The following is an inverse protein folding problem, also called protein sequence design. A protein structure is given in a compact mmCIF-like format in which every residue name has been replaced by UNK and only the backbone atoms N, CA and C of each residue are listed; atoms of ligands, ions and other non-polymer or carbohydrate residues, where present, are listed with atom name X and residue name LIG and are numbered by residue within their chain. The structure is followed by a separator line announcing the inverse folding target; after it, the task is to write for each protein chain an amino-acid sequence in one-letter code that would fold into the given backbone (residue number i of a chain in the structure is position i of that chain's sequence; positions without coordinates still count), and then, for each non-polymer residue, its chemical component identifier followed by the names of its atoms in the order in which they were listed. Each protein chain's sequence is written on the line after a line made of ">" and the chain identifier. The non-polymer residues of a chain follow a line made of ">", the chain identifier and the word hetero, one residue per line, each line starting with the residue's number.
data_IF_760621571356
#
_entry.id   IF_760621571356
#
_cell.length_a   1.000
_cell.length_b   1.000
_cell.length_c   1.000
_cell.angle_alpha   90.00
_cell.angle_beta   90.00
_cell.angle_gamma   90.00
#
_symmetry.space_group_name_H-M   'P 1'
#
loop_
_entity.id
_entity.type
_entity.pdbx_description
1 polymer ?
#
# COMPACT_ATOMS: atom_id res chain seq x y z
N UNK A 1 -10.25 -41.26 -21.50
CA UNK A 1 -11.10 -40.20 -21.05
C UNK A 1 -10.95 -40.36 -19.45
N UNK A 2 -10.16 -39.03 -19.08
CA UNK A 2 -10.47 -38.79 -17.70
C UNK A 2 -11.76 -38.28 -17.27
N UNK A 3 -12.35 -38.47 -16.93
CA UNK A 3 -14.12 -37.81 -16.17
C UNK A 3 -13.35 -36.61 -15.02
N UNK A 4 -13.34 -35.62 -15.44
CA UNK A 4 -13.20 -34.47 -14.23
C UNK A 4 -14.58 -34.06 -13.67
N UNK A 5 -14.25 -35.15 -12.45
CA UNK A 5 -15.67 -34.77 -11.66
C UNK A 5 -15.42 -33.56 -10.97
N UNK A 6 -16.04 -32.21 -11.60
CA UNK A 6 -17.17 -30.85 -11.27
C UNK A 6 -16.97 -30.91 -9.77
N UNK A 7 -16.63 -31.10 -8.72
CA UNK A 7 -16.81 -31.39 -7.49
C UNK A 7 -17.07 -29.32 -7.22
N UNK A 8 -18.58 -28.97 -7.51
CA UNK A 8 -19.09 -28.00 -6.70
C UNK A 8 -18.97 -27.84 -5.43
N UNK A 9 -18.32 -27.30 -4.57
CA UNK A 9 -18.37 -27.11 -3.10
C UNK A 9 -18.78 -25.42 -3.06
N UNK A 10 -20.10 -25.38 -2.39
CA UNK A 10 -20.30 -23.73 -1.97
C UNK A 10 -19.42 -23.65 -0.74
N UNK A 11 -18.42 -22.78 -0.26
CA UNK A 11 -17.61 -22.67 1.04
C UNK A 11 -18.11 -21.57 1.62
N UNK A 12 -18.42 -21.18 3.05
CA UNK A 12 -18.39 -20.10 3.63
C UNK A 12 -16.83 -19.94 4.24
N UNK A 13 -16.63 -18.70 3.72
CA UNK A 13 -15.26 -19.05 4.16
C UNK A 13 -14.87 -18.16 5.52
N UNK A 14 -15.93 -17.30 6.08
CA UNK A 14 -16.10 -17.29 7.70
C UNK A 14 -16.30 -17.97 8.62
N UNK A 15 -16.48 -19.46 8.32
CA UNK A 15 -16.73 -20.75 8.84
C UNK A 15 -15.41 -21.03 9.04
N UNK A 16 -14.85 -21.33 7.41
CA UNK A 16 -13.75 -22.23 7.41
C UNK A 16 -12.20 -21.85 7.96
N UNK A 17 -12.24 -20.29 7.92
CA UNK A 17 -10.73 -19.49 8.66
C UNK A 17 -11.26 -18.60 9.92
N UNK A 18 -11.85 -18.96 10.69
CA UNK A 18 -12.12 -18.48 12.08
C UNK A 18 -10.93 -17.52 12.37
N UNK A 19 -9.96 -17.67 12.64
CA UNK A 19 -9.12 -17.06 13.01
C UNK A 19 -8.54 -15.56 11.98
N UNK A 20 -9.09 -15.06 10.87
CA UNK A 20 -9.74 -13.93 10.49
C UNK A 20 -10.90 -13.43 10.78
N UNK A 21 -10.57 -12.84 11.54
CA UNK A 21 -11.80 -11.70 12.19
C UNK A 21 -12.95 -10.84 10.92
N UNK A 22 -12.34 -10.44 10.11
CA UNK A 22 -12.67 -9.24 8.95
C UNK A 22 -11.76 -9.43 8.42
N UNK A 23 -12.12 -8.15 7.08
CA UNK A 23 -11.37 -8.04 5.93
C UNK A 23 -10.78 -6.62 6.27
N UNK A 24 -10.62 -6.51 7.42
CA UNK A 24 -9.76 -4.80 7.78
C UNK A 24 -8.88 -4.99 8.89
N UNK A 25 -8.71 -6.64 9.70
CA UNK A 25 -8.04 -6.92 10.61
C UNK A 25 -6.63 -6.79 10.39
N UNK A 26 -5.55 -6.93 11.14
CA UNK A 26 -4.31 -6.64 11.13
C UNK A 26 -4.00 -5.21 10.04
N UNK A 27 -3.13 -5.78 9.46
CA UNK A 27 -2.34 -4.63 8.51
C UNK A 27 -3.27 -4.68 7.14
N UNK A 28 -4.25 -5.13 7.02
CA UNK A 28 -4.87 -5.19 5.29
C UNK A 28 -5.75 -3.39 5.18
N UNK A 29 -5.90 -2.87 6.23
CA UNK A 29 -6.25 -1.21 6.07
C UNK A 29 -5.72 -0.49 6.69
N UNK A 30 -4.25 -0.58 6.33
CA UNK A 30 -3.31 0.33 6.34
C UNK A 30 -3.46 1.61 5.61
N UNK A 31 -4.20 1.31 4.05
CA UNK A 31 -4.39 2.60 3.38
C UNK A 31 -5.63 1.96 2.09
N UNK A 32 -6.42 2.81 1.73
CA UNK A 32 -7.06 2.41 0.72
C UNK A 32 -6.48 1.95 -0.54
N UNK A 33 -6.98 0.93 -0.84
CA UNK A 33 -6.94 0.84 -2.20
C UNK A 33 -8.08 -0.51 -2.94
N UNK A 34 -8.61 0.37 -4.19
CA UNK A 34 -9.88 -0.30 -4.74
C UNK A 34 -10.03 -1.76 -5.08
N UNK A 35 -11.20 -2.29 -4.58
CA UNK A 35 -11.05 -4.37 -5.31
C UNK A 35 -10.21 -5.14 -4.18
N UNK A 36 -9.81 -5.09 -2.99
CA UNK A 36 -8.77 -5.36 -2.70
C UNK A 36 -9.33 -6.83 -2.27
N UNK A 37 -8.14 -8.16 -2.50
CA UNK A 37 -8.41 -9.53 -2.34
C UNK A 37 -9.01 -9.84 -0.95
N UNK A 38 -9.86 -10.45 -0.97
CA UNK A 38 -10.68 -11.23 0.77
C UNK A 38 -9.59 -11.69 1.10
N UNK A 39 -8.94 -11.38 2.52
CA UNK A 39 -8.36 -12.09 3.19
C UNK A 39 -8.25 -13.53 3.28
N UNK A 40 -9.77 -13.71 3.76
CA UNK A 40 -10.54 -15.19 4.04
C UNK A 40 -10.45 -16.08 2.78
N UNK A 41 -10.35 -15.35 1.53
CA UNK A 41 -10.56 -16.49 0.79
C UNK A 41 -8.84 -16.90 0.20
N UNK A 42 -7.98 -15.90 0.31
CA UNK A 42 -6.98 -15.89 0.55
C UNK A 42 -5.91 -16.92 1.94
N UNK A 43 -6.62 -16.89 2.86
CA UNK A 43 -6.25 -17.65 3.79
C UNK A 43 -6.59 -18.99 3.54
N UNK A 44 -7.93 -18.96 3.51
CA UNK A 44 -8.42 -20.58 3.15
C UNK A 44 -7.41 -21.12 2.03
N UNK A 45 -7.37 -20.53 0.82
CA UNK A 45 -6.05 -21.41 -0.50
C UNK A 45 -4.78 -21.16 0.01
N UNK A 46 -4.16 -20.61 0.90
CA UNK A 46 -2.81 -20.97 1.16
C UNK A 46 -2.99 -22.12 2.12
N UNK A 47 -3.43 -22.06 3.36
CA UNK A 47 -3.84 -23.06 4.25
C UNK A 47 -4.04 -24.69 3.62
N UNK A 48 -5.04 -24.30 3.10
CA UNK A 48 -5.54 -25.71 2.23
C UNK A 48 -5.02 -26.32 0.65
N UNK A 49 -3.77 -25.62 0.34
CA UNK A 49 -3.15 -26.11 -0.35
C UNK A 49 -1.71 -25.78 -0.39
N UNK A 50 -1.43 -25.66 0.49
CA UNK A 50 0.62 -25.44 0.47
C UNK A 50 0.69 -25.65 2.05
N UNK A 51 1.69 -25.76 2.38
CA UNK A 51 2.63 -26.00 3.81
C UNK A 51 3.73 -24.90 4.11
N UNK A 52 3.71 -24.40 5.97
CA UNK A 52 4.51 -23.83 5.74
C UNK A 52 5.99 -23.94 5.01
N UNK A 53 6.46 -22.76 4.39
CA UNK A 53 7.44 -22.91 3.76
C UNK A 53 7.70 -22.86 2.85
N UNK A 54 6.24 -23.16 1.89
CA UNK A 54 5.95 -23.05 0.68
C UNK A 54 6.08 -21.65 -0.14
N UNK A 55 6.15 -21.65 -1.50
CA UNK A 55 6.06 -20.09 -2.11
C UNK A 55 4.94 -19.88 -2.85
N UNK A 56 4.16 -18.56 -2.07
CA UNK A 56 2.53 -18.92 -2.54
C UNK A 56 2.95 -17.16 -4.03
N UNK A 57 2.58 -17.43 -5.24
CA UNK A 57 2.99 -16.33 -6.17
C UNK A 57 1.15 -15.65 -6.43
N UNK A 58 1.37 -13.99 -6.31
CA UNK A 58 0.12 -13.33 -7.10
C UNK A 58 0.87 -12.67 -8.39
N UNK A 59 0.54 -12.53 -9.37
CA UNK A 59 0.63 -11.47 -10.59
C UNK A 59 0.14 -10.72 -10.85
N UNK A 60 -1.16 -10.09 -9.66
CA UNK A 60 -1.84 -8.94 -9.68
C UNK A 60 -2.11 -8.72 -8.27
N UNK A 61 -1.17 -8.19 -7.71
CA UNK A 61 -1.09 -8.13 -6.03
C UNK A 61 -2.01 -7.23 -5.68
N UNK A 62 -2.08 -6.18 -6.06
CA UNK A 62 -2.72 -5.35 -5.28
C UNK A 62 -2.36 -4.62 -4.47
N UNK A 63 -2.63 -4.80 -3.43
CA UNK A 63 -2.91 -3.97 -2.21
C UNK A 63 -1.45 -5.02 -1.63
N UNK A 64 -1.38 -6.16 -1.96
CA UNK A 64 -0.15 -7.02 -0.97
C UNK A 64 -1.12 -8.30 -0.08
N UNK A 65 -2.73 -8.40 -0.01
CA UNK A 65 -3.04 -9.62 0.45
C UNK A 65 -2.52 -10.83 0.61
N UNK A 66 -2.13 -11.13 -0.55
CA UNK A 66 -1.27 -12.42 -0.36
C UNK A 66 -0.08 -12.49 0.35
N UNK A 67 0.76 -11.61 0.63
CA UNK A 67 1.79 -11.18 0.88
C UNK A 67 1.62 -11.16 3.11
N UNK A 68 0.72 -10.86 3.05
CA UNK A 68 0.35 -10.39 4.32
C UNK A 68 -0.21 -11.83 5.01
N UNK A 69 -1.05 -12.24 4.24
CA UNK A 69 -1.38 -13.90 4.66
C UNK A 69 -0.42 -14.83 4.52
N UNK A 70 0.44 -14.80 3.60
CA UNK A 70 1.72 -15.64 3.51
C UNK A 70 2.51 -15.57 4.53
N UNK A 71 2.76 -14.20 5.41
CA UNK A 71 3.40 -13.92 6.79
C UNK A 71 2.87 -14.65 7.45
N UNK A 72 1.70 -14.26 7.66
CA UNK A 72 0.92 -14.82 8.99
C UNK A 72 0.57 -16.47 9.34
N UNK A 73 0.57 -17.25 8.01
CA UNK A 73 0.57 -18.60 7.75
C UNK A 73 2.10 -19.56 7.59
N UNK A 74 3.33 -18.34 7.51
CA UNK A 74 4.38 -19.00 7.59
C UNK A 74 4.73 -19.37 6.06
N UNK A 75 4.56 -18.85 4.73
CA UNK A 75 4.70 -19.04 3.61
C UNK A 75 5.34 -17.95 2.88
N UNK A 76 5.96 -18.34 1.74
CA UNK A 76 6.93 -17.22 1.28
C UNK A 76 6.23 -16.69 0.10
N UNK A 77 6.13 -15.76 -0.45
CA UNK A 77 5.54 -14.91 -1.37
C UNK A 77 6.37 -14.05 -2.37
N UNK A 78 5.81 -14.06 -3.51
CA UNK A 78 6.63 -13.28 -4.90
C UNK A 78 4.86 -12.66 -5.66
N UNK A 79 5.06 -11.18 -5.06
CA UNK A 79 3.94 -10.57 -5.68
C UNK A 79 4.62 -9.40 -6.93
N UNK A 80 3.84 -9.90 -8.17
CA UNK A 80 4.19 -8.90 -8.96
C UNK A 80 2.87 -8.04 -9.15
N UNK A 81 2.73 -6.54 -10.02
CA UNK A 81 2.07 -5.63 -10.00
C UNK A 81 2.67 -4.62 -10.91
N UNK A 82 1.85 -3.89 -11.88
CA UNK A 82 2.42 -3.22 -12.40
C UNK A 82 2.33 -1.79 -11.76
N UNK A 83 1.52 -1.55 -10.96
CA UNK A 83 1.46 -0.25 -9.92
C UNK A 83 2.90 0.18 -8.95
N UNK A 84 3.66 0.63 -8.61
CA UNK A 84 4.42 1.19 -7.78
C UNK A 84 4.47 0.99 -6.63
N UNK A 85 2.86 1.11 -6.29
CA UNK A 85 2.19 2.11 -5.00
C UNK A 85 2.23 0.25 -4.33
N UNK A 86 2.26 -0.77 -4.83
CA UNK A 86 1.47 -2.01 -4.80
C UNK A 86 3.23 -2.46 -3.56
N UNK A 87 4.25 -2.07 -4.06
CA UNK A 87 5.46 -2.37 -3.20
C UNK A 87 5.74 -1.86 -1.80
N UNK A 88 5.05 -0.41 -1.85
CA UNK A 88 4.88 0.79 -0.82
C UNK A 88 4.17 -0.17 0.24
N UNK A 89 2.60 -0.26 -0.11
CA UNK A 89 1.82 -0.75 0.90
C UNK A 89 1.90 -1.98 1.19
N UNK A 90 2.57 -3.41 0.23
CA UNK A 90 2.75 -4.62 0.75
C UNK A 90 4.17 -4.36 1.74
N UNK A 91 5.66 -3.73 1.55
CA UNK A 91 6.07 -3.85 2.47
C UNK A 91 6.25 -2.87 3.74
N UNK A 92 5.04 -2.20 3.48
CA UNK A 92 4.35 -1.29 4.95
C UNK A 92 3.86 -2.11 5.58
N UNK A 93 2.87 -2.80 4.80
CA UNK A 93 1.87 -4.19 5.53
C UNK A 93 2.35 -5.06 6.23
N UNK A 94 4.00 -5.55 5.67
CA UNK A 94 4.27 -6.87 6.49
C UNK A 94 5.52 -6.61 7.10
N UNK A 95 5.53 -4.95 8.13
CA UNK A 95 6.34 -4.30 8.72
C UNK A 95 6.25 -5.88 9.95
N UNK A 96 7.61 -5.97 10.47
CA UNK A 96 7.10 -6.79 11.46
C UNK A 96 8.17 -6.58 12.84
N UNK A 97 9.23 -5.23 12.68
CA UNK A 97 9.34 -4.50 13.79
C UNK A 97 8.97 -3.95 14.72
N UNK A 98 8.98 -3.50 16.06
CA UNK A 98 8.69 -2.45 17.15
C UNK A 98 8.44 -0.82 16.34
N UNK A 99 6.88 -0.62 16.39
CA UNK A 99 7.05 0.80 15.71
C UNK A 99 6.18 1.60 16.66
N UNK A 100 6.90 2.59 17.36
CA UNK A 100 5.94 3.58 18.22
C UNK A 100 5.75 4.78 17.89
N UNK A 101 4.36 5.79 18.41
CA UNK A 101 4.16 6.68 17.76
C UNK A 101 5.20 8.42 17.78
N UNK A 102 6.62 7.98 17.89
CA UNK A 102 7.33 8.57 17.97
C UNK A 102 8.34 8.38 16.70
N UNK A 103 7.97 7.49 16.13
CA UNK A 103 8.92 6.92 14.80
C UNK A 103 8.21 7.62 13.87
N UNK A 104 6.82 8.32 13.77
CA UNK A 104 6.37 9.09 12.61
C UNK A 104 6.58 10.63 13.02
N UNK A 105 7.53 11.00 13.99
CA UNK A 105 7.87 12.41 13.87
C UNK A 105 8.37 12.53 12.01
N UNK A 106 7.94 14.14 12.21
CA UNK A 106 8.33 14.71 10.57
C UNK A 106 8.16 16.44 10.39
N UNK A 107 9.65 16.60 9.85
CA UNK A 107 9.78 18.12 10.32
C UNK A 107 8.71 18.51 9.00
N UNK A 108 8.26 19.61 9.45
CA UNK A 108 6.97 20.54 8.74
C UNK A 108 7.78 21.80 8.35
N UNK A 109 8.48 21.95 8.83
CA UNK A 109 9.31 23.36 8.62
C UNK A 109 10.62 22.55 7.84
N UNK A 110 10.95 21.64 7.24
CA UNK A 110 12.04 20.83 6.88
C UNK A 110 12.72 22.36 5.53
N UNK A 111 14.12 22.08 5.99
CA UNK A 111 14.76 23.30 4.43
C UNK A 111 14.48 22.60 3.34
N UNK A 112 14.78 21.03 2.79
CA UNK A 112 15.23 20.57 2.32
C UNK A 112 13.71 19.73 1.33
N UNK A 113 12.54 20.87 0.82
CA UNK A 113 11.98 21.19 0.35
C UNK A 113 11.52 19.76 -1.18
N UNK A 114 10.92 18.67 -1.01
CA UNK A 114 10.39 17.77 -2.18
C UNK A 114 9.46 18.19 -3.16
N UNK A 115 9.69 18.31 -4.44
CA UNK A 115 8.53 18.99 -5.15
C UNK A 115 8.54 17.53 -6.06
N UNK A 116 7.57 16.82 -6.62
CA UNK A 116 6.62 16.23 -7.18
C UNK A 116 7.63 16.75 -9.03
N UNK A 117 7.92 16.15 -9.25
CA UNK A 117 8.21 16.52 -10.83
C UNK A 117 7.09 16.40 -11.85
N UNK A 118 5.77 15.96 -11.66
CA UNK A 118 4.37 16.16 -12.20
C UNK A 118 4.22 17.18 -12.28
N UNK A 119 4.03 17.96 -13.98
CA UNK A 119 3.83 19.08 -14.46
C UNK A 119 2.14 19.16 -13.58
N UNK A 120 1.37 18.54 -13.45
CA UNK A 120 -0.30 18.62 -12.86
C UNK A 120 -0.02 18.81 -11.30
N UNK A 121 1.04 18.83 -10.72
CA UNK A 121 0.88 18.76 -9.17
C UNK A 121 -0.18 19.89 -9.10
N UNK A 122 0.08 21.23 -9.14
CA UNK A 122 -0.59 22.62 -8.98
C UNK A 122 -1.95 22.28 -9.59
N UNK A 123 -2.52 21.68 -10.36
CA UNK A 123 -4.22 21.15 -10.15
C UNK A 123 -4.17 20.59 -9.61
N UNK A 124 -3.66 19.99 -8.51
CA UNK A 124 -4.44 18.71 -7.59
C UNK A 124 -4.09 19.63 -6.16
N UNK A 125 -3.24 20.38 -5.98
CA UNK A 125 -2.82 21.39 -4.98
C UNK A 125 -2.94 22.53 -5.13
N UNK A 126 -4.03 23.17 -3.69
CA UNK A 126 -3.37 24.96 -3.68
C UNK A 126 -2.01 25.05 -3.32
N UNK A 127 -1.46 26.24 -3.67
CA UNK A 127 0.01 26.39 -2.99
C UNK A 127 0.14 26.69 -2.03
N UNK A 128 -0.67 27.11 -0.76
CA UNK A 128 -0.51 26.71 0.28
C UNK A 128 -0.62 25.50 1.13
N UNK A 129 -0.92 24.28 0.39
CA UNK A 129 -0.79 22.91 1.16
C UNK A 129 0.11 22.52 0.76
N UNK A 130 0.84 23.12 -1.20
CA UNK A 130 1.52 22.31 -1.56
C UNK A 130 3.46 22.67 -0.92
N UNK A 131 3.29 23.65 -0.32
CA UNK A 131 4.52 24.53 0.60
C UNK A 131 4.61 23.51 1.76
N UNK A 132 3.85 23.36 2.69
CA UNK A 132 4.14 22.66 3.86
C UNK A 132 3.88 21.14 2.99
N UNK A 133 3.57 20.16 2.62
CA UNK A 133 3.50 18.96 2.10
C UNK A 133 5.12 19.03 1.59
N UNK A 134 5.30 19.53 0.82
CA UNK A 134 6.47 19.89 0.33
C UNK A 134 7.60 19.55 1.31
N UNK A 135 7.48 20.08 2.23
CA UNK A 135 8.84 19.99 3.68
C UNK A 135 8.37 18.87 4.13
N UNK A 136 7.62 18.30 4.28
CA UNK A 136 7.24 17.01 5.35
C UNK A 136 7.32 16.04 4.54
N UNK A 137 7.36 16.03 3.08
CA UNK A 137 7.89 15.40 2.37
C UNK A 137 9.42 15.12 1.85
N UNK A 138 9.87 16.03 2.06
CA UNK A 138 11.45 16.39 1.61
C UNK A 138 12.14 15.48 3.16
N UNK A 139 11.82 16.24 3.98
CA UNK A 139 12.40 15.46 5.28
C UNK A 139 11.70 13.54 5.08
N UNK A 140 10.96 13.38 4.85
CA UNK A 140 10.53 11.84 4.35
C UNK A 140 11.47 11.36 3.45
N UNK A 141 12.09 12.15 2.30
CA UNK A 141 12.87 11.47 1.19
C UNK A 141 14.40 11.76 1.81
N UNK A 142 14.92 12.42 2.25
CA UNK A 142 16.11 12.83 2.92
C UNK A 142 16.41 11.97 4.06
N UNK A 143 16.06 12.60 5.30
CA UNK A 143 16.03 12.04 6.33
C UNK A 143 15.82 10.24 7.00
N UNK A 144 14.03 9.89 6.44
CA UNK A 144 13.52 8.78 6.79
C UNK A 144 14.08 7.51 5.84
N UNK A 145 13.51 7.84 4.02
CA UNK A 145 13.99 6.79 3.23
C UNK A 145 15.09 6.96 2.97
N UNK A 146 16.21 7.92 2.61
CA UNK A 146 17.20 8.41 2.38
C UNK A 146 17.93 6.86 3.17
N UNK A 147 18.00 7.47 4.89
CA UNK A 147 18.37 6.65 5.65
C UNK A 147 18.33 5.39 5.83
N UNK A 148 17.20 4.62 5.09
CA UNK A 148 16.40 3.69 5.05
C UNK A 148 16.94 2.68 3.93
N UNK A 149 17.28 3.78 2.76
CA UNK A 149 18.37 2.94 1.77
C UNK A 149 19.25 2.37 2.02
N UNK A 150 20.04 3.18 3.12
CA UNK A 150 21.38 2.92 3.38
C UNK A 150 21.60 1.92 4.31
N UNK A 151 20.36 1.82 4.83
CA UNK A 151 20.47 0.54 6.56
C UNK A 151 20.06 -0.53 5.99
N UNK A 152 19.23 -0.67 4.56
CA UNK A 152 17.99 -1.98 4.35
C UNK A 152 16.81 -2.14 5.15
N UNK A 153 16.28 -0.94 5.96
CA UNK A 153 15.04 -0.56 6.04
C UNK A 153 14.00 0.01 5.65
N UNK A 154 13.65 0.00 4.48
CA UNK A 154 12.98 0.45 3.40
C UNK A 154 11.41 -0.07 3.62
N UNK A 155 11.29 -0.71 4.55
CA UNK A 155 9.75 -1.73 4.99
C UNK A 155 9.51 -0.33 5.94
N UNK A 156 9.98 -0.45 7.15
CA UNK A 156 10.17 0.89 8.06
C UNK A 156 9.34 2.08 7.22
N UNK A 157 10.61 2.38 6.45
CA UNK A 157 10.45 4.10 5.82
C UNK A 157 8.93 4.16 5.08
N UNK A 158 8.72 3.42 4.51
CA UNK A 158 7.22 2.95 3.72
C UNK A 158 6.32 2.89 4.49
N UNK A 159 6.24 2.48 6.21
CA UNK A 159 5.30 2.46 6.84
C UNK A 159 5.14 3.74 7.55
N UNK A 160 6.17 4.19 7.79
CA UNK A 160 5.99 6.17 8.28
C UNK A 160 5.71 6.75 6.91
N UNK A 161 5.24 6.39 5.68
CA UNK A 161 4.76 7.22 4.67
C UNK A 161 3.23 7.06 4.22
N UNK A 162 2.75 6.02 4.98
CA UNK A 162 1.29 5.78 5.37
C UNK A 162 0.26 6.76 5.79
N UNK A 163 0.81 7.89 6.89
CA UNK A 163 -0.24 9.06 6.82
C UNK A 163 0.21 10.19 6.41
N UNK A 164 1.75 10.50 5.81
CA UNK A 164 1.95 11.46 4.89
C UNK A 164 0.98 11.14 3.35
N UNK A 165 0.71 9.92 2.89
CA UNK A 165 -0.02 9.65 2.11
C UNK A 165 -1.28 10.17 2.34
N UNK A 166 -2.35 9.82 3.02
CA UNK A 166 -3.73 9.45 4.17
C UNK A 166 -3.61 11.64 3.38
N UNK A 167 -2.48 12.49 4.68
CA UNK A 167 -2.70 13.95 4.12
C UNK A 167 -2.92 14.53 3.20
N UNK A 168 -1.78 13.81 2.06
CA UNK A 168 -1.38 14.29 1.05
C UNK A 168 -2.48 14.20 0.20
N UNK A 169 -3.49 13.10 -0.03
CA UNK A 169 -4.68 12.89 -0.28
C UNK A 169 -6.27 13.69 -0.13
N UNK A 170 -6.03 14.39 1.45
CA UNK A 170 -6.82 14.87 2.06
C UNK A 170 -7.15 16.46 1.92
N UNK A 171 -5.53 16.91 1.33
CA UNK A 171 -4.93 18.05 1.50
C UNK A 171 -5.13 18.30 -0.22
N UNK A 172 -5.38 17.95 -0.64
CA UNK A 172 -5.49 17.73 -2.24
C UNK A 172 -7.69 17.93 -3.15
N UNK A 173 -7.43 18.75 -4.30
CA UNK A 173 -8.56 18.73 -5.18
C UNK A 173 -9.24 17.25 -5.14
N UNK A 174 -8.31 16.35 -5.09
CA UNK A 174 -8.97 14.56 -5.29
C UNK A 174 -9.89 14.33 -4.07
N UNK A 175 -11.01 13.90 -4.88
CA UNK A 175 -12.64 13.32 -4.42
C UNK A 175 -11.96 11.88 -3.34
N UNK A 176 -12.25 11.83 -2.10
CA UNK A 176 -11.71 10.95 -1.53
C UNK A 176 -12.98 9.47 -1.79
N UNK A 177 -14.25 9.66 -2.03
CA UNK A 177 -15.26 9.36 -2.24
C UNK A 177 -14.90 8.14 -3.46
N UNK A 178 -14.25 8.50 -3.97
CA UNK A 178 -14.31 7.41 -5.49
C UNK A 178 -12.44 7.40 -5.47
N UNK A 179 -12.75 6.03 -5.78
CA UNK A 179 -11.39 5.22 -6.06
C UNK A 179 -10.53 5.51 -6.60
N UNK A 180 -10.83 6.62 -8.15
CA UNK A 180 -9.94 7.14 -8.99
C UNK A 180 -9.75 8.21 -8.79
N UNK A 181 -8.35 9.10 -9.05
CA UNK A 181 -8.13 10.27 -8.85
C UNK A 181 -8.83 11.07 -9.60
N UNK A 182 -10.26 11.39 -9.37
CA UNK A 182 -10.98 12.65 -9.68
C UNK A 182 -11.21 13.63 -9.23
N UNK A 183 -11.01 15.29 -9.64
CA UNK A 183 -11.69 16.26 -8.88
C UNK A 183 -12.72 16.44 -8.96
N UNK A 184 -13.17 16.86 -8.34
CA UNK A 184 -15.33 17.13 -8.06
C UNK A 184 -15.23 18.46 -7.24
N UNK A 185 -16.66 18.75 -7.58
CA UNK A 185 -16.92 20.02 -7.06
C UNK A 185 -17.04 19.97 -5.41
N UNK A 186 -17.25 18.83 -5.03
CA UNK A 186 -17.04 18.26 -3.93
C UNK A 186 -15.67 18.04 -3.06
N UNK A 187 -14.70 18.10 -4.19
CA UNK A 187 -13.06 18.27 -3.51
C UNK A 187 -12.56 19.68 -3.62
N UNK A 188 -13.36 20.77 -4.19
CA UNK A 188 -13.01 22.26 -4.62
C UNK A 188 -13.41 22.78 -3.20
N UNK A 189 -15.08 22.31 -2.90
CA UNK A 189 -15.64 22.76 -1.69
C UNK A 189 -14.58 22.59 -0.47
N UNK A 190 -14.67 21.16 -0.19
CA UNK A 190 -13.42 20.78 1.08
C UNK A 190 -12.37 21.63 1.10
N UNK A 191 -11.71 21.83 0.04
CA UNK A 191 -10.62 22.60 0.14
C UNK A 191 -10.78 23.99 0.46
N UNK A 192 -11.72 24.94 -0.31
CA UNK A 192 -12.02 25.99 0.12
C UNK A 192 -12.53 26.18 1.71
N UNK A 193 -13.30 25.89 2.15
CA UNK A 193 -13.65 24.85 3.71
C UNK A 193 -12.14 24.91 4.45
N UNK A 194 -11.31 24.03 4.55
CA UNK A 194 -10.16 23.93 4.73
C UNK A 194 -8.97 25.27 4.88
N UNK A 195 -9.27 25.60 4.11
CA UNK A 195 -8.50 26.88 3.50
C UNK A 195 -8.68 27.89 4.27
N UNK A 196 -10.01 28.14 4.71
CA UNK A 196 -10.82 29.15 5.68
C UNK A 196 -10.59 28.79 7.09
N UNK A 197 -9.78 27.81 7.25
CA UNK A 197 -9.59 27.44 8.90
C UNK A 197 -8.21 27.36 9.21
N UNK A 198 -7.91 26.88 10.45
CA UNK A 198 -6.56 26.55 10.54
C UNK A 198 -6.02 25.61 10.27
N UNK A 199 -5.88 25.11 8.84
CA UNK A 199 -5.63 24.01 8.47
C UNK A 199 -3.97 23.41 8.43
N UNK A 200 -3.45 24.28 8.89
CA UNK A 200 -1.73 23.85 9.13
C UNK A 200 -2.17 22.59 10.53
N UNK A 201 -2.71 23.69 11.78
CA UNK A 201 -3.17 22.40 12.35
C UNK A 201 -3.88 21.51 12.34
N UNK A 202 -4.51 21.11 11.63
CA UNK A 202 -5.76 20.30 11.13
C UNK A 202 -4.89 19.31 10.41
N UNK A 203 -3.82 19.59 9.67
CA UNK A 203 -3.13 18.85 8.39
C UNK A 203 -2.27 18.57 9.24
N UNK A 204 -1.46 18.50 10.61
CA UNK A 204 -0.85 18.36 11.64
C UNK A 204 -1.53 17.20 12.90
N UNK A 205 -2.74 17.46 13.01
CA UNK A 205 -3.52 16.63 13.70
C UNK A 205 -3.96 15.50 13.17
N UNK A 206 -5.02 15.52 11.28
CA UNK A 206 -4.98 14.59 10.93
C UNK A 206 -3.61 13.00 10.66
N UNK A 207 -2.66 14.29 10.06
CA UNK A 207 -1.22 13.74 10.67
C UNK A 207 -0.78 11.82 11.40
N UNK A 208 -0.96 12.95 12.57
CA UNK A 208 -1.02 12.15 14.08
C UNK A 208 -2.19 10.88 14.32
N UNK A 209 -2.82 11.34 13.90
CA UNK A 209 -4.28 10.43 13.94
C UNK A 209 -4.23 9.12 13.37
N UNK A 210 -3.74 9.22 11.91
CA UNK A 210 -3.19 8.28 10.85
C UNK A 210 -1.91 7.07 11.68
N UNK A 211 -1.11 8.46 12.30
CA UNK A 211 0.20 7.64 12.42
C UNK A 211 -0.38 6.72 13.45
N UNK A 212 -1.35 7.31 14.54
CA UNK A 212 -1.80 6.04 15.62
C UNK A 212 -2.48 4.77 15.21
N UNK A 213 -3.30 4.79 14.25
CA UNK A 213 -3.73 4.61 13.60
C UNK A 213 -2.91 3.12 13.02
N UNK A 214 -1.50 3.85 12.15
CA UNK A 214 -0.70 2.80 11.71
C UNK A 214 -0.28 1.83 13.12
N UNK A 215 0.29 2.70 13.96
CA UNK A 215 0.87 1.83 15.08
C UNK A 215 0.20 0.63 15.89
N UNK A 216 -1.55 1.18 15.84
CA UNK A 216 -2.21 -0.17 16.56
C UNK A 216 -2.75 -0.48 15.19
N UNK A 217 -2.47 -0.78 14.15
CA UNK A 217 -2.74 -1.82 12.89
C UNK A 217 -1.39 -2.61 12.92
N UNK A 218 -0.24 -2.25 12.68
CA UNK A 218 0.68 -2.92 12.90
C UNK A 218 0.82 -3.60 14.67
N UNK A 219 0.68 -2.87 15.77
CA UNK A 219 0.44 -3.81 16.86
C UNK A 219 -0.49 -5.27 16.96
N UNK A 220 -1.54 -4.64 15.82
CA UNK A 220 -2.95 -5.90 15.62
C UNK A 220 -2.66 -6.75 15.05
N UNK A 221 -1.34 -6.66 14.07
CA UNK A 221 -0.53 -7.98 12.97
C UNK A 221 0.31 -8.50 13.91
N UNK A 222 1.32 -7.87 14.77
CA UNK A 222 2.06 -8.78 15.60
C UNK A 222 1.93 -9.47 16.69
N UNK A 223 0.28 -8.99 16.85
CA UNK A 223 -0.10 -10.22 17.99
C UNK A 223 -0.80 -11.53 17.14
N UNK A 224 -1.07 -11.42 16.23
CA UNK A 224 -1.26 -12.84 14.85
C UNK A 224 -0.23 -12.83 15.00
N UNK A 225 1.14 -12.85 15.25
CA UNK A 225 2.55 -13.71 15.11
C UNK A 225 2.87 -14.30 14.03
N UNK A 226 3.16 -13.07 12.82
CA UNK A 226 3.54 -13.02 11.65
C UNK A 226 5.12 -13.80 11.88
N UNK A 227 5.74 -14.41 10.47
CA UNK A 227 6.30 -15.55 10.61
C UNK A 227 7.91 -15.02 9.60
N UNK A 228 8.86 -15.26 10.40
CA UNK A 228 10.11 -14.88 9.44
C UNK A 228 9.95 -15.59 8.10
N UNK A 229 9.64 -15.52 6.90
CA UNK A 229 9.36 -15.48 5.53
C UNK A 229 10.00 -14.58 4.56
N UNK A 230 10.46 -15.19 3.26
CA UNK A 230 10.62 -14.17 2.24
C UNK A 230 9.48 -13.61 1.35
N UNK A 231 9.79 -12.80 1.43
CA UNK A 231 8.44 -11.87 0.95
C UNK A 231 9.05 -11.15 -0.57
N UNK A 232 9.01 -11.40 -1.84
CA UNK A 232 9.52 -10.40 -2.93
C UNK A 232 8.42 -9.56 -3.99
N UNK A 233 8.70 -8.54 -4.04
CA UNK A 233 7.62 -7.47 -4.60
C UNK A 233 8.21 -6.94 -5.80
N UNK A 234 7.53 -7.16 -7.28
CA UNK A 234 8.23 -6.58 -8.03
C UNK A 234 6.94 -5.96 -8.88
N UNK A 235 7.33 -4.46 -9.56
CA UNK A 235 6.49 -3.64 -9.90
C UNK A 235 7.46 -3.13 -11.03
N UNK A 236 6.81 -2.04 -11.93
CA UNK A 236 7.40 -1.27 -13.01
C UNK A 236 8.25 -0.22 -12.34
N UNK A 237 8.69 -0.33 -11.06
CA UNK A 237 9.49 0.30 -10.53
C UNK A 237 10.86 0.02 -9.57
N UNK A 238 11.80 -0.17 -10.61
CA UNK A 238 12.87 -0.52 -9.92
C UNK A 238 13.88 0.17 -8.97
N UNK A 239 14.98 -0.69 -7.76
CA UNK A 239 15.63 0.16 -7.40
C UNK A 239 16.58 1.16 -7.42
N UNK A 240 16.98 0.71 -8.61
CA UNK A 240 17.54 2.10 -8.98
C UNK A 240 16.76 3.19 -9.74
N UNK A 241 15.87 3.06 -9.33
CA UNK A 241 14.75 4.50 -9.46
C UNK A 241 14.21 4.65 -10.72
N UNK A 242 14.38 3.78 -11.59
CA UNK A 242 14.08 3.95 -13.14
C UNK A 242 12.94 3.26 -12.95
N UNK A 243 11.77 3.82 -13.72
CA UNK A 243 10.72 3.14 -14.32
C UNK A 243 10.97 1.58 -15.61
N UNK A 244 10.33 0.59 -15.66
CA UNK A 244 10.70 -0.42 -16.91
C UNK A 244 9.31 -0.48 -16.87
N UNK A 245 8.72 -0.94 -18.52
CA UNK A 245 7.58 -1.83 -18.38
C UNK A 245 7.40 -2.90 -17.79
N UNK A 246 6.69 -3.09 -16.80
CA UNK A 246 6.15 -4.45 -16.24
C UNK A 246 5.19 -5.59 -16.80
N UNK A 247 5.41 -6.30 -17.48
CA UNK A 247 4.44 -7.08 -18.16
C UNK A 247 4.16 -8.44 -17.56
N UNK A 248 3.87 -8.96 -16.86
CA UNK A 248 3.29 -10.33 -15.78
C UNK A 248 3.29 -11.43 -17.34
N UNK A 249 2.75 -10.69 -18.65
CA UNK A 249 2.78 -12.10 -19.63
C UNK A 249 4.12 -12.22 -20.13
N UNK A 250 5.17 -11.16 -20.04
CA UNK A 250 6.42 -11.56 -20.56
C UNK A 250 7.80 -12.12 -19.50
N UNK A 251 7.41 -11.34 -18.10
CA UNK A 251 8.24 -11.92 -16.77
C UNK A 251 8.03 -13.25 -16.69
N UNK A 252 9.37 -13.51 -16.40
CA UNK A 252 9.47 -15.35 -15.91
C UNK A 252 10.13 -14.90 -14.38
N UNK A 253 9.19 -16.31 -13.42
CA UNK A 253 9.72 -16.65 -12.18
C UNK A 253 10.50 -16.87 -12.43
N UNK A 254 11.96 -16.66 -11.35
CA UNK A 254 13.22 -17.01 -10.86
C UNK A 254 13.10 -18.76 -10.30
N UNK A 255 12.30 -18.64 -9.72
CA UNK A 255 11.95 -20.48 -8.83
C UNK A 255 10.56 -21.30 -9.03
N UNK A 256 10.30 -22.03 -8.93
CA UNK A 256 9.27 -22.96 -8.99
C UNK A 256 8.36 -22.61 -7.35
N UNK A 257 7.12 -22.33 -8.16
CA UNK A 257 5.81 -21.97 -6.70
C UNK A 257 4.64 -22.90 -6.68
N UNK A 258 4.45 -22.91 -5.06
CA UNK A 258 3.62 -24.45 -5.03
C UNK A 258 2.50 -23.60 -5.45
N UNK A 259 1.94 -22.73 -4.88
CA UNK A 259 0.33 -21.92 -5.54
C UNK A 259 0.53 -20.83 -6.05
N UNK A 260 -0.22 -20.36 -7.10
CA UNK A 260 -0.40 -19.12 -7.65
C UNK A 260 -2.01 -19.12 -6.81
N UNK A 261 -2.47 -17.72 -6.54
CA UNK A 261 -3.19 -17.51 -6.14
C UNK A 261 -3.47 -15.60 -6.55
N UNK A 262 -4.46 -15.17 -7.47
CA UNK A 262 -4.62 -13.67 -7.46
C UNK A 262 -6.38 -13.73 -7.42
N UNK A 263 -6.27 -12.00 -7.90
CA UNK A 263 -7.76 -11.57 -8.18
C UNK A 263 -6.93 -10.56 -9.74
N UNK A 264 -7.11 -11.22 -10.72
CA UNK A 264 -6.94 -10.36 -11.56
C UNK A 264 -7.74 -9.48 -12.36
N UNK A 265 -7.48 -8.18 -12.93
CA UNK A 265 -8.07 -7.02 -12.99
C UNK A 265 -9.06 -7.51 -13.81
N UNK A 266 -10.30 -6.73 -13.46
CA UNK A 266 -11.41 -7.15 -14.03
C UNK A 266 -11.72 -6.14 -15.76
N UNK A 267 -12.30 -6.76 -16.38
CA UNK A 267 -12.22 -6.50 -18.12
C UNK A 267 -12.73 -5.15 -18.10
N UNK A 268 -13.75 -4.33 -17.43
CA UNK A 268 -13.72 -3.01 -17.08
C UNK A 268 -12.48 -2.33 -17.15
N UNK A 269 -11.71 -3.01 -16.49
CA UNK A 269 -10.22 -2.68 -15.92
C UNK A 269 -10.40 -0.59 -15.26
N UNK A 270 -11.02 -0.55 -13.98
CA UNK A 270 -10.42 0.82 -13.50
C UNK A 270 -8.72 1.10 -13.66
N UNK A 271 -8.24 2.01 -14.46
CA UNK A 271 -7.39 2.29 -14.43
C UNK A 271 -6.17 2.29 -12.92
N UNK A 272 -6.12 1.16 -12.37
CA UNK A 272 -5.91 1.39 -11.00
C UNK A 272 -3.97 2.14 -10.87
N UNK A 273 -3.40 2.74 -11.81
CA UNK A 273 -2.55 3.69 -11.57
C UNK A 273 -3.51 4.94 -11.59
N UNK A 274 -4.11 5.09 -12.21
CA UNK A 274 -4.72 6.48 -12.40
C UNK A 274 -5.41 7.03 -10.95
N UNK A 275 -5.47 6.05 -9.88
CA UNK A 275 -6.11 5.93 -8.85
C UNK A 275 -5.07 6.52 -8.09
N UNK A 276 -3.78 6.39 -8.14
CA UNK A 276 -2.62 6.76 -7.12
C UNK A 276 -1.83 7.66 -7.42
N UNK A 277 -2.23 8.47 -8.23
CA UNK A 277 -1.65 9.36 -9.16
C UNK A 277 -0.65 10.69 -8.19
N UNK A 278 -1.55 10.57 -7.12
CA UNK A 278 -0.88 11.76 -6.25
C UNK A 278 -0.04 11.29 -5.30
N UNK A 279 -0.03 10.21 -4.97
CA UNK A 279 0.33 9.11 -3.91
C UNK A 279 1.97 8.75 -5.08
N UNK A 280 1.89 8.33 -5.91
CA UNK A 280 2.77 8.23 -6.74
C UNK A 280 3.88 9.24 -7.21
N UNK A 281 3.40 10.53 -7.26
CA UNK A 281 4.07 11.89 -7.23
C UNK A 281 4.73 12.37 -6.18
N UNK A 282 4.14 12.14 -5.47
CA UNK A 282 4.77 12.18 -3.86
C UNK A 282 5.87 11.14 -3.18
N UNK A 283 5.75 10.31 -3.64
CA UNK A 283 6.63 9.28 -3.47
C UNK A 283 7.75 9.13 -4.28
N UNK A 284 7.81 9.86 -5.27
CA UNK A 284 9.05 10.31 -6.63
C UNK A 284 8.93 9.24 -7.87
N UNK A 285 8.00 8.58 -7.61
CA UNK A 285 7.44 7.72 -8.51
C UNK A 285 6.49 8.32 -10.09
N UNK A 286 7.13 9.68 -10.39
CA UNK A 286 6.67 10.61 -11.94
C UNK A 286 7.57 10.09 -13.08
N UNK A 287 7.29 9.07 -14.26
CA UNK A 287 7.84 9.50 -15.44
C UNK A 287 6.54 10.21 -16.03
#
# INVERSE_FOLDING_TARGET
>A
MVEMYEVRREVLFRELVRDVPSTTYATHDLYMYPAKFIPQVVRYAIERYTEPGDWVFDPFAGYGTVAIEATLTGRNAILWDLNPITKVLTYASIYRGQVLLRDFEVNWDYDGAFKPRWSNITYWHPREFLDALSRAWGYWHNEVFGRAKATGEVSRAFLIAIPLLKVTRHFSYADEEIAKTYRSKYAEEKVRELLSTDWKSKMREMYWDYARKVVDKVNEYQRFGPKDVEVIVRTSWREDGRFTVFDALRERLDRDVDLMITSPPYLQAQEYIRSFKIELAWLGFTG
#
